data_IF_246965687676
#
_entry.id   IF_246965687676
#
_cell.length_a   1.000
_cell.length_b   1.000
_cell.length_c   1.000
_cell.angle_alpha   90.00
_cell.angle_beta   90.00
_cell.angle_gamma   90.00
#
_symmetry.space_group_name_H-M   'P 1'
#
loop_
_entity.id
_entity.type
_entity.pdbx_description
1 polymer ?
#
# COMPACT_ATOMS: atom_id res chain seq x y z
N UNK A 1 -19.46 5.81 35.15
CA UNK A 1 -20.46 4.79 34.35
C UNK A 1 -20.12 5.76 33.11
N UNK A 2 -19.95 5.12 32.33
CA UNK A 2 -19.86 6.27 30.51
C UNK A 2 -20.39 5.19 29.93
N UNK A 3 -21.75 5.27 29.99
CA UNK A 3 -22.68 4.89 28.58
C UNK A 3 -21.98 5.54 27.51
N UNK A 4 -21.04 5.27 26.65
CA UNK A 4 -20.97 6.18 25.70
C UNK A 4 -21.34 5.43 24.42
N UNK A 5 -23.04 6.20 24.41
CA UNK A 5 -23.36 5.31 22.93
C UNK A 5 -22.63 5.33 22.25
N UNK A 6 -21.93 4.04 21.58
CA UNK A 6 -21.32 4.04 20.04
C UNK A 6 -21.97 4.38 19.31
N UNK A 7 -22.02 5.35 17.74
CA UNK A 7 -23.48 5.38 16.92
C UNK A 7 -23.21 4.17 16.34
N UNK A 8 -25.05 3.46 16.23
CA UNK A 8 -25.30 2.63 15.73
C UNK A 8 -24.52 1.84 14.32
N UNK A 9 -23.76 3.16 13.88
CA UNK A 9 -23.02 3.05 12.31
C UNK A 9 -21.72 2.89 12.84
N UNK A 10 -21.15 2.75 14.36
CA UNK A 10 -19.49 2.48 13.78
C UNK A 10 -18.92 0.76 14.31
N UNK A 11 -20.16 0.37 14.43
CA UNK A 11 -20.08 -0.98 14.38
C UNK A 11 -19.75 -1.70 12.85
N UNK A 12 -21.00 -1.36 12.73
CA UNK A 12 -20.42 -1.69 10.83
C UNK A 12 -19.64 -1.41 9.84
N UNK A 13 -18.88 -0.32 10.23
CA UNK A 13 -17.80 0.20 9.90
C UNK A 13 -16.74 -0.24 10.02
N UNK A 14 -16.40 -0.94 11.14
CA UNK A 14 -15.46 -1.74 12.24
C UNK A 14 -15.40 -3.32 11.48
N UNK A 15 -16.63 -3.48 11.11
CA UNK A 15 -16.63 -4.91 10.49
C UNK A 15 -16.43 -4.64 8.72
N UNK A 16 -16.95 -3.64 8.13
CA UNK A 16 -16.57 -3.72 6.78
C UNK A 16 -14.99 -3.54 6.65
N UNK A 17 -14.36 -2.52 7.36
CA UNK A 17 -12.69 -2.23 7.91
C UNK A 17 -11.89 -3.74 8.17
N UNK A 18 -12.78 -4.75 8.43
CA UNK A 18 -12.03 -5.88 9.37
C UNK A 18 -11.98 -6.99 8.14
N UNK A 19 -13.26 -7.00 7.44
CA UNK A 19 -13.26 -8.03 6.12
C UNK A 19 -12.59 -7.57 5.00
N UNK A 20 -12.36 -6.52 4.42
CA UNK A 20 -11.71 -5.69 3.65
C UNK A 20 -9.79 -5.80 4.29
N UNK A 21 -9.77 -5.64 5.45
CA UNK A 21 -8.59 -6.02 6.09
C UNK A 21 -7.81 -7.61 5.50
N UNK A 22 -9.03 -8.17 5.94
CA UNK A 22 -8.73 -9.69 5.76
C UNK A 22 -8.48 -10.46 4.25
N UNK A 23 -9.31 -9.81 3.09
CA UNK A 23 -8.90 -10.01 2.12
C UNK A 23 -7.81 -9.65 1.36
N UNK A 24 -6.93 -9.52 2.18
CA UNK A 24 -5.56 -9.47 1.40
C UNK A 24 -4.94 -10.69 0.30
N UNK A 25 -3.87 -10.39 -0.58
CA UNK A 25 -2.94 -9.02 -0.10
C UNK A 25 -3.22 -8.37 -1.28
N UNK A 26 -2.61 -6.96 -0.43
CA UNK A 26 -2.95 -5.61 -1.01
C UNK A 26 -1.82 -5.20 -2.22
N UNK A 27 -2.15 -4.82 -3.22
CA UNK A 27 -1.27 -5.49 -4.22
C UNK A 27 -1.79 -3.57 -5.47
N UNK A 28 -0.28 -3.41 -5.80
CA UNK A 28 -0.48 -2.49 -6.93
C UNK A 28 -0.16 -3.17 -8.52
N UNK A 29 -0.05 -3.94 -8.27
CA UNK A 29 -0.33 -5.19 -9.85
C UNK A 29 -0.74 -4.70 -11.12
N UNK A 30 -2.05 -5.01 -10.41
CA UNK A 30 -3.61 -4.54 -11.28
C UNK A 30 -3.18 -3.19 -11.93
N UNK A 31 -3.21 -1.97 -11.22
CA UNK A 31 -2.73 -0.47 -11.19
C UNK A 31 -1.94 -0.61 -12.13
N UNK A 32 -0.83 -1.40 -11.98
CA UNK A 32 0.72 -1.52 -13.37
C UNK A 32 -0.09 -2.42 -14.29
N UNK A 33 -0.81 -3.27 -14.58
CA UNK A 33 -1.51 -3.68 -15.55
C UNK A 33 -2.24 -2.59 -15.88
N UNK A 34 -3.04 -2.02 -15.62
CA UNK A 34 -3.91 -0.81 -16.28
C UNK A 34 -2.76 -0.15 -16.94
N UNK A 35 -1.42 0.89 -16.40
CA UNK A 35 -1.12 1.88 -17.13
C UNK A 35 0.30 1.17 -17.87
N UNK A 36 0.30 -0.06 -18.02
CA UNK A 36 1.25 -0.96 -19.04
C UNK A 36 -0.04 -0.96 -20.54
N UNK A 37 -1.15 -1.27 -20.50
CA UNK A 37 -2.29 -1.14 -21.10
C UNK A 37 -2.61 0.10 -21.78
N UNK A 38 -2.33 0.96 -21.13
CA UNK A 38 -2.35 2.25 -21.90
C UNK A 38 -0.78 2.85 -22.08
N UNK A 39 -0.18 2.36 -22.10
CA UNK A 39 0.97 2.69 -22.92
C UNK A 39 1.52 2.27 -24.07
N UNK A 40 2.48 3.31 -24.56
CA UNK A 40 2.66 2.66 -26.21
C UNK A 40 4.35 2.87 -26.36
N UNK A 41 4.17 2.01 -26.49
CA UNK A 41 6.31 1.57 -27.31
C UNK A 41 6.04 2.04 -28.88
N UNK A 42 7.14 2.72 -29.27
CA UNK A 42 7.94 3.35 -30.40
C UNK A 42 9.23 3.06 -30.93
N UNK A 43 8.85 1.73 -31.91
CA UNK A 43 10.19 0.51 -32.09
C UNK A 43 11.19 2.16 -32.75
N UNK A 44 12.29 1.62 -32.74
CA UNK A 44 13.22 2.34 -33.31
C UNK A 44 13.56 2.06 -34.76
N UNK A 45 12.91 0.72 -34.89
CA UNK A 45 13.25 0.70 -36.68
C UNK A 45 12.44 0.79 -37.87
N UNK A 46 11.25 1.81 -37.31
CA UNK A 46 10.28 2.68 -37.89
C UNK A 46 9.09 1.88 -37.94
N UNK A 47 8.94 0.21 -37.35
CA UNK A 47 7.67 -0.09 -36.67
C UNK A 47 6.81 0.36 -36.55
N UNK A 48 5.57 -0.18 -36.68
CA UNK A 48 4.33 0.76 -35.82
C UNK A 48 4.25 0.79 -34.38
N UNK A 49 3.70 1.89 -33.67
CA UNK A 49 3.78 2.06 -32.43
C UNK A 49 2.86 1.03 -32.54
N UNK A 50 3.11 0.29 -30.93
CA UNK A 50 1.92 -1.13 -30.22
C UNK A 50 2.26 -0.48 -28.94
N UNK A 51 0.94 -1.63 -28.53
CA UNK A 51 0.60 -1.42 -27.07
C UNK A 51 1.72 -2.36 -26.00
N UNK A 52 2.32 -1.49 -25.19
CA UNK A 52 2.96 -2.09 -24.02
C UNK A 52 3.31 -3.22 -23.55
N UNK A 53 3.65 -3.98 -23.38
CA UNK A 53 3.80 -5.47 -22.15
C UNK A 53 4.31 -5.57 -21.24
N UNK A 54 4.10 -6.69 -20.47
CA UNK A 54 4.86 -6.40 -18.68
C UNK A 54 6.44 -6.98 -19.62
N UNK A 55 6.87 -7.18 -20.05
CA UNK A 55 8.09 -7.45 -20.59
C UNK A 55 8.69 -6.30 -21.30
N UNK A 56 8.15 -5.39 -21.77
CA UNK A 56 8.63 -3.60 -22.02
C UNK A 56 8.45 -3.27 -20.99
N UNK A 57 7.62 -3.24 -19.95
CA UNK A 57 7.53 -2.46 -18.90
C UNK A 57 8.91 -2.98 -17.63
N UNK A 58 9.30 -4.59 -17.21
CA UNK A 58 10.94 -4.72 -16.99
C UNK A 58 11.74 -4.48 -17.61
N UNK A 59 12.19 -4.17 -18.71
CA UNK A 59 13.03 -3.30 -19.27
C UNK A 59 13.10 -1.82 -19.50
N UNK A 60 12.11 -1.26 -19.18
CA UNK A 60 11.69 0.09 -19.40
C UNK A 60 10.83 0.39 -18.23
N UNK A 61 11.01 0.89 -17.22
CA UNK A 61 9.90 0.82 -16.12
C UNK A 61 9.02 2.56 -16.17
N UNK A 62 10.12 3.22 -17.09
CA UNK A 62 9.29 4.87 -16.82
C UNK A 62 8.15 4.69 -17.92
N UNK A 63 8.34 4.18 -18.60
CA UNK A 63 7.07 3.82 -19.65
C UNK A 63 5.97 4.14 -19.17
N UNK A 64 5.21 3.65 -18.27
CA UNK A 64 3.85 3.85 -17.79
C UNK A 64 4.06 5.70 -17.11
N UNK A 65 4.91 6.59 -17.07
CA UNK A 65 5.20 7.80 -17.11
C UNK A 65 4.18 8.62 -17.95
N UNK A 66 4.32 7.97 -19.49
CA UNK A 66 3.45 8.89 -20.00
C UNK A 66 2.00 8.65 -20.17
N UNK A 67 1.69 8.29 -19.28
CA UNK A 67 0.25 7.85 -19.07
C UNK A 67 -0.58 9.36 -18.32
N UNK A 68 -1.30 9.61 -18.90
CA UNK A 68 -1.87 11.25 -17.98
C UNK A 68 -2.78 10.48 -17.21
N UNK A 69 -2.77 12.14 -16.65
CA UNK A 69 -4.41 11.95 -15.86
C UNK A 69 -5.52 12.17 -16.25
N UNK A 70 -5.39 12.59 -17.80
CA UNK A 70 -6.52 12.96 -18.76
C UNK A 70 -7.31 11.65 -19.30
N UNK A 71 -6.34 10.84 -19.84
CA UNK A 71 -6.67 9.25 -19.87
C UNK A 71 -7.27 8.79 -19.10
N UNK A 72 -6.73 8.48 -17.95
CA UNK A 72 -7.22 7.94 -16.72
C UNK A 72 -8.95 8.65 -16.09
N UNK A 73 -9.03 9.63 -16.54
CA UNK A 73 -10.30 10.39 -16.01
C UNK A 73 -11.38 10.17 -17.14
N UNK A 74 -10.73 10.17 -18.89
CA UNK A 74 -11.62 9.74 -19.35
C UNK A 74 -12.06 8.30 -19.33
N UNK A 75 -11.35 7.19 -19.00
CA UNK A 75 -11.50 6.10 -18.33
C UNK A 75 -12.85 5.51 -17.49
N UNK A 76 -12.53 6.71 -16.40
CA UNK A 76 -13.40 7.13 -15.19
C UNK A 76 -14.79 6.93 -15.56
N UNK A 77 -14.77 7.74 -16.49
CA UNK A 77 -16.24 8.33 -16.75
C UNK A 77 -17.08 7.22 -17.50
N UNK A 78 -16.68 6.26 -18.19
CA UNK A 78 -17.18 5.15 -19.01
C UNK A 78 -17.92 4.24 -18.04
N UNK A 79 -18.88 4.36 -18.13
CA UNK A 79 -19.77 3.06 -17.72
C UNK A 79 -19.19 1.44 -17.91
N UNK A 80 -18.79 0.73 -16.79
CA UNK A 80 -18.13 -0.54 -16.72
C UNK A 80 -16.41 -0.20 -17.27
N UNK A 81 -16.05 0.95 -17.02
CA UNK A 81 -14.61 1.11 -17.43
C UNK A 81 -13.55 0.61 -16.96
N UNK A 82 -12.43 0.53 -17.36
CA UNK A 82 -11.06 -0.08 -16.99
C UNK A 82 -10.82 0.55 -15.72
N UNK A 83 -11.45 1.68 -15.23
CA UNK A 83 -11.43 1.93 -13.44
C UNK A 83 -12.36 1.30 -12.45
N UNK A 84 -13.22 1.30 -13.07
CA UNK A 84 -14.65 0.26 -12.03
C UNK A 84 -14.22 -0.87 -11.28
N UNK A 85 -12.90 -1.86 -11.94
CA UNK A 85 -12.68 -2.99 -11.85
C UNK A 85 -11.33 -2.87 -10.47
N UNK A 86 -10.70 -1.77 -11.10
CA UNK A 86 -9.40 -1.55 -9.83
C UNK A 86 -10.20 -0.82 -8.75
N UNK A 87 -11.37 -0.40 -8.98
CA UNK A 87 -12.04 0.48 -7.92
C UNK A 87 -12.84 -0.98 -6.37
N UNK A 88 -13.40 -1.87 -7.40
CA UNK A 88 -13.71 -3.40 -6.54
C UNK A 88 -12.70 -4.22 -6.17
N UNK A 89 -11.36 -4.36 -7.09
CA UNK A 89 -10.57 -5.40 -6.81
C UNK A 89 -9.54 -5.44 -5.92
N UNK A 90 -8.59 -5.90 -5.74
CA UNK A 90 -7.82 -5.94 -4.59
C UNK A 90 -6.54 -4.94 -5.07
N UNK A 91 -6.67 -4.25 -5.73
CA UNK A 91 -6.03 -3.28 -6.32
C UNK A 91 -5.60 -1.81 -5.38
N UNK A 92 -3.96 -1.87 -4.99
CA UNK A 92 -3.77 -0.57 -4.26
C UNK A 92 -3.67 -1.11 -2.85
N UNK A 93 -2.75 -0.30 -2.67
CA UNK A 93 -1.77 -0.65 -0.87
C UNK A 93 -2.86 0.16 0.47
N UNK A 94 -2.77 1.23 0.06
CA UNK A 94 -3.70 2.46 0.41
C UNK A 94 -4.82 3.03 0.92
N UNK A 95 -5.17 4.02 -0.56
CA UNK A 95 -5.84 5.11 -0.94
C UNK A 95 -7.03 3.65 -1.50
N UNK A 96 -6.73 2.49 -2.15
CA UNK A 96 -8.03 1.60 -2.71
C UNK A 96 -8.44 0.73 -1.06
N UNK A 97 -7.87 0.07 -0.23
CA UNK A 97 -8.60 -0.23 0.90
C UNK A 97 -9.23 0.77 1.01
N UNK A 98 -8.86 1.94 1.98
CA UNK A 98 -10.26 3.09 1.53
C UNK A 98 -11.31 3.14 0.59
N UNK A 99 -10.91 3.55 -0.16
CA UNK A 99 -12.29 3.23 -1.26
C UNK A 99 -12.96 2.21 -1.46
N UNK A 100 -12.29 0.70 -1.01
CA UNK A 100 -13.61 -0.27 -1.05
C UNK A 100 -13.99 -0.42 0.65
N UNK A 101 -13.52 0.00 1.26
CA UNK A 101 -14.25 -0.27 2.66
C UNK A 101 -15.35 0.95 2.53
N UNK A 102 -15.19 1.93 2.20
CA UNK A 102 -16.34 2.63 1.68
C UNK A 102 -17.33 2.62 0.81
N UNK A 103 -16.99 1.90 -0.22
CA UNK A 103 -17.91 1.55 -1.34
C UNK A 103 -18.70 0.02 -0.50
N UNK A 104 -18.21 -0.74 0.25
CA UNK A 104 -18.74 -1.60 0.86
C UNK A 104 -20.09 -1.12 2.02
N UNK A 105 -19.64 -0.32 2.66
CA UNK A 105 -20.55 0.79 3.81
C UNK A 105 -22.20 1.24 2.48
N UNK A 106 -21.54 1.70 1.13
CA UNK A 106 -22.69 1.99 0.66
C UNK A 106 -23.68 1.17 0.18
N UNK A 107 -22.79 -0.10 -0.45
CA UNK A 107 -23.35 -1.40 -0.26
C UNK A 107 -24.26 -1.90 0.65
N UNK A 108 -23.91 -1.60 1.68
CA UNK A 108 -24.77 -2.55 2.88
C UNK A 108 -25.49 -1.11 3.47
N UNK A 109 -25.84 -0.31 3.43
CA UNK A 109 -26.78 1.08 3.85
C UNK A 109 -26.79 1.98 2.56
N UNK A 110 -27.38 1.73 1.55
CA UNK A 110 -27.96 2.35 0.67
C UNK A 110 -28.61 3.07 0.83
N UNK A 111 -28.17 4.63 0.69
CA UNK A 111 -28.91 5.84 1.71
C UNK A 111 -28.28 6.97 2.00
N UNK A 112 -28.10 7.89 2.76
CA UNK A 112 -27.47 8.77 3.59
C UNK A 112 -27.06 8.76 4.60
N UNK A 113 -26.67 7.59 5.09
CA UNK A 113 -26.04 7.21 6.33
C UNK A 113 -24.38 7.26 6.78
N UNK A 114 -24.30 7.48 5.62
CA UNK A 114 -22.82 7.96 5.52
C UNK A 114 -22.65 8.40 4.68
N UNK A 115 -21.62 10.04 4.45
CA UNK A 115 -21.07 10.90 3.58
C UNK A 115 -19.38 11.03 3.13
N UNK A 116 -18.87 9.85 3.07
CA UNK A 116 -17.49 10.15 2.62
C UNK A 116 -16.91 10.98 2.37
N UNK A 117 -15.62 11.58 2.43
CA UNK A 117 -15.18 12.62 1.96
C UNK A 117 -13.34 12.25 1.99
N UNK A 118 -12.85 12.00 0.71
CA UNK A 118 -11.65 10.96 0.91
C UNK A 118 -10.63 12.31 0.84
N UNK A 119 -9.65 12.70 1.62
CA UNK A 119 -8.63 13.35 1.97
C UNK A 119 -7.35 12.89 1.59
N UNK A 120 -6.85 14.10 0.53
CA UNK A 120 -5.23 13.97 -0.19
C UNK A 120 -3.99 14.24 0.50
N UNK A 121 -3.20 13.49 1.10
CA UNK A 121 -2.05 13.66 1.91
C UNK A 121 -0.70 13.52 1.21
N UNK A 122 -0.99 13.51 0.06
CA UNK A 122 0.29 13.47 -0.78
C UNK A 122 0.45 11.73 -1.33
N UNK A 123 0.98 11.29 -0.53
CA UNK A 123 1.73 9.75 -0.95
C UNK A 123 0.33 8.36 -0.24
N UNK A 124 -0.51 9.03 0.57
CA UNK A 124 -1.69 8.79 1.40
C UNK A 124 -3.07 9.19 0.94
N UNK A 125 -4.38 8.59 1.00
CA UNK A 125 -5.53 8.89 0.93
C UNK A 125 -6.37 8.11 2.28
N UNK A 126 -7.09 8.75 2.93
CA UNK A 126 -7.64 8.19 3.78
C UNK A 126 -9.94 8.49 3.66
N UNK A 127 -10.26 8.28 4.38
CA UNK A 127 -12.04 8.49 3.86
C UNK A 127 -12.37 9.43 5.42
N UNK A 128 -13.14 10.35 5.31
CA UNK A 128 -13.93 10.62 6.71
C UNK A 128 -15.03 10.55 6.23
N UNK A 129 -16.12 10.22 7.15
CA UNK A 129 -17.37 10.44 7.12
C UNK A 129 -18.26 11.56 7.76
N UNK A 130 -18.28 12.96 7.12
CA UNK A 130 -18.94 13.92 7.23
C UNK A 130 -20.03 14.15 8.18
N UNK A 131 -21.02 12.93 8.41
CA UNK A 131 -22.12 12.47 9.19
C UNK A 131 -21.78 11.67 10.53
N UNK A 132 -21.14 10.87 10.66
CA UNK A 132 -21.07 9.83 11.83
C UNK A 132 -18.88 10.32 12.23
N UNK A 133 -18.58 10.87 11.58
CA UNK A 133 -17.21 11.37 11.77
C UNK A 133 -15.66 9.59 12.49
N UNK A 134 -16.70 8.91 11.27
CA UNK A 134 -15.67 7.76 10.75
C UNK A 134 -14.26 7.72 10.06
N UNK A 135 -13.22 7.32 10.20
CA UNK A 135 -12.20 7.46 9.60
C UNK A 135 -11.80 6.10 9.10
N UNK A 136 -11.05 6.01 7.62
CA UNK A 136 -11.20 5.08 7.47
C UNK A 136 -9.64 5.38 7.18
N UNK A 137 -8.54 4.42 7.59
CA UNK A 137 -7.48 4.68 6.93
C UNK A 137 -6.27 2.73 7.35
N UNK A 138 -6.05 2.74 6.24
CA UNK A 138 -5.43 1.24 5.85
C UNK A 138 -4.06 1.27 6.96
N UNK A 139 -3.57 2.27 7.51
CA UNK A 139 -2.55 2.27 8.89
C UNK A 139 -2.95 2.19 10.40
N UNK A 140 -4.44 2.24 10.18
CA UNK A 140 -4.67 2.23 11.82
C UNK A 140 -5.22 0.35 11.85
N UNK A 141 -5.34 0.20 12.89
CA UNK A 141 -5.81 -1.29 13.58
C UNK A 141 -7.60 -1.09 13.09
N UNK A 142 -8.42 -0.57 12.89
CA UNK A 142 -9.67 -0.45 12.77
C UNK A 142 -10.18 0.70 12.38
N UNK A 143 -11.82 1.23 11.77
CA UNK A 143 -12.29 1.97 11.76
C UNK A 143 -12.16 2.88 13.08
N UNK A 144 -11.59 4.23 12.83
CA UNK A 144 -11.95 4.99 13.58
C UNK A 144 -12.77 5.87 14.42
N UNK A 145 -13.71 6.02 15.26
CA UNK A 145 -14.62 7.15 15.15
C UNK A 145 -13.87 8.61 16.08
N UNK A 146 -13.83 9.60 15.32
CA UNK A 146 -13.44 11.03 15.40
C UNK A 146 -14.08 11.52 16.91
N UNK A 147 -13.72 12.21 17.84
CA UNK A 147 -14.35 13.02 18.75
C UNK A 147 -14.57 14.51 18.14
N UNK A 148 -15.59 15.36 18.28
CA UNK A 148 -15.95 16.40 17.64
C UNK A 148 -14.63 17.48 17.34
N UNK A 149 -14.05 18.03 16.19
CA UNK A 149 -13.09 18.81 16.00
C UNK A 149 -11.81 18.35 15.50
N UNK A 150 -11.54 16.85 16.04
CA UNK A 150 -10.49 16.14 15.43
C UNK A 150 -10.63 16.38 13.93
N UNK A 151 -11.50 15.73 13.11
CA UNK A 151 -11.32 16.21 12.13
C UNK A 151 -10.89 17.17 11.44
N UNK A 152 -10.70 18.84 11.81
CA UNK A 152 -9.60 19.35 11.69
C UNK A 152 -8.20 18.95 11.92
N UNK A 153 -7.79 18.49 13.13
CA UNK A 153 -6.55 18.02 13.70
C UNK A 153 -5.92 16.83 12.70
N UNK A 154 -7.12 15.80 12.05
CA UNK A 154 -6.74 15.00 11.41
C UNK A 154 -5.79 15.32 10.06
N UNK A 155 -5.60 16.23 9.20
CA UNK A 155 -4.79 17.03 8.44
C UNK A 155 -3.31 17.45 9.78
N UNK A 156 -3.37 17.48 10.97
CA UNK A 156 -2.46 17.71 11.97
C UNK A 156 -1.67 16.12 12.43
N UNK A 157 -2.12 15.57 12.63
CA UNK A 157 -2.43 13.76 12.80
C UNK A 157 -1.54 13.07 12.16
N UNK A 158 -2.29 13.09 11.21
CA UNK A 158 -1.45 11.95 9.85
C UNK A 158 -0.15 12.26 9.88
N UNK A 159 0.84 13.17 9.94
CA UNK A 159 2.16 13.39 9.86
C UNK A 159 2.85 12.46 11.11
N UNK A 160 1.92 12.50 11.75
CA UNK A 160 2.90 11.32 12.90
C UNK A 160 2.62 9.55 12.12
N UNK A 161 1.94 9.32 11.39
CA UNK A 161 2.20 7.94 11.05
C UNK A 161 2.59 8.07 9.11
N UNK A 162 2.77 9.10 8.87
CA UNK A 162 3.61 9.73 7.96
C UNK A 162 4.90 9.51 7.97
N UNK A 163 5.56 9.63 8.93
CA UNK A 163 6.93 9.39 9.49
C UNK A 163 6.96 8.01 10.11
N UNK A 164 5.89 6.86 10.24
CA UNK A 164 5.43 5.80 10.43
C UNK A 164 6.14 4.69 9.06
N UNK A 165 5.01 5.34 8.38
CA UNK A 165 5.44 4.45 6.76
C UNK A 165 6.41 4.91 6.28
N UNK A 166 6.97 6.73 6.38
CA UNK A 166 8.09 6.45 5.56
C UNK A 166 9.48 6.03 6.50
N UNK A 167 9.39 5.80 7.90
CA UNK A 167 10.33 4.91 8.23
C UNK A 167 10.42 3.67 7.67
N UNK A 168 9.30 3.01 6.34
CA UNK A 168 9.46 1.97 5.73
C UNK A 168 10.54 2.65 4.34
N UNK A 169 10.39 3.42 3.92
CA UNK A 169 10.87 4.20 2.92
C UNK A 169 12.01 4.81 3.19
N UNK A 170 13.24 4.18 3.33
CA UNK A 170 14.71 4.84 4.12
C UNK A 170 14.98 5.99 2.93
N UNK A 171 15.08 7.11 3.55
CA UNK A 171 15.63 8.47 2.78
C UNK A 171 17.16 8.33 3.31
N UNK A 172 18.02 8.08 2.24
CA UNK A 172 19.42 9.07 2.33
C UNK A 172 18.46 10.32 2.36
N UNK A 173 19.64 10.79 3.39
CA UNK A 173 19.82 12.44 3.40
C UNK A 173 20.52 12.77 4.77
N UNK A 174 21.72 13.77 4.62
CA UNK A 174 22.02 14.15 5.96
C UNK A 174 21.53 14.60 6.82
N UNK A 175 20.95 14.36 7.80
CA UNK A 175 20.87 15.13 9.33
C UNK A 175 21.66 15.35 10.28
N UNK A 176 21.94 16.18 10.94
CA UNK A 176 23.42 15.36 12.18
C UNK A 176 22.48 15.54 13.15
N UNK A 177 23.44 14.44 13.63
CA UNK A 177 23.20 14.07 15.52
C UNK A 177 22.51 14.99 16.33
N UNK A 178 21.75 14.84 17.15
CA UNK A 178 21.50 14.44 18.70
C UNK A 178 21.41 13.21 19.43
N UNK A 179 22.20 12.68 20.34
CA UNK A 179 21.95 11.64 21.14
C UNK A 179 21.09 12.23 22.37
N UNK A 180 19.98 11.84 23.27
CA UNK A 180 20.41 11.24 24.85
C UNK A 180 19.42 11.22 25.07
N UNK A 181 19.16 9.28 25.68
CA UNK A 181 18.67 8.59 26.78
C UNK A 181 17.07 9.36 27.39
N UNK A 182 16.42 8.14 27.31
CA UNK A 182 15.95 7.50 28.74
C UNK A 182 15.22 6.46 28.80
N UNK A 183 15.18 5.57 29.74
CA UNK A 183 14.54 4.36 29.51
C UNK A 183 13.13 4.46 29.91
N UNK A 184 11.87 4.31 29.29
CA UNK A 184 10.54 4.30 29.35
C UNK A 184 9.69 3.17 29.30
N UNK A 185 9.62 2.70 30.40
CA UNK A 185 7.99 1.79 31.11
C UNK A 185 6.90 1.83 30.32
N UNK A 186 6.40 0.70 29.85
CA UNK A 186 4.87 0.76 29.06
C UNK A 186 4.02 0.59 30.41
N UNK A 187 3.21 1.66 30.80
CA UNK A 187 2.01 1.84 31.26
C UNK A 187 1.02 2.43 30.46
N UNK A 188 -0.25 1.55 30.22
CA UNK A 188 -1.31 2.19 29.55
C UNK A 188 -2.13 3.14 29.94
N UNK A 189 -3.04 3.93 28.84
CA UNK A 189 -3.53 4.96 29.22
C UNK A 189 -2.49 6.16 29.06
N UNK A 190 -2.40 6.70 27.82
CA UNK A 190 -1.95 7.99 27.48
C UNK A 190 -3.23 9.12 26.58
N UNK A 191 -3.41 9.64 27.21
CA UNK A 191 -4.19 11.27 26.55
C UNK A 191 -2.75 11.45 25.96
N UNK A 192 -2.75 11.70 24.40
CA UNK A 192 -1.50 11.98 23.61
C UNK A 192 -1.03 13.39 23.89
N UNK A 193 -0.08 13.60 24.50
CA UNK A 193 0.59 14.84 24.82
C UNK A 193 0.42 16.20 23.83
N UNK A 194 0.23 17.00 23.79
CA UNK A 194 0.28 17.99 22.68
C UNK A 194 1.57 18.31 21.73
N UNK A 195 1.59 18.57 21.05
CA UNK A 195 2.91 18.49 20.40
C UNK A 195 3.25 20.32 19.84
N UNK A 196 4.06 20.43 20.87
CA UNK A 196 5.07 21.70 20.21
C UNK A 196 5.46 21.55 18.93
N UNK A 197 5.70 22.11 18.23
CA UNK A 197 6.73 22.72 16.91
C UNK A 197 5.49 22.32 15.61
N UNK A 198 4.42 21.97 15.39
CA UNK A 198 3.88 22.20 14.14
C UNK A 198 3.81 23.56 13.34
N UNK A 199 4.88 23.63 11.79
CA UNK A 199 4.59 24.81 11.04
C UNK A 199 3.01 25.14 10.86
N UNK A 200 2.56 26.20 10.90
CA UNK A 200 0.99 26.39 10.48
C UNK A 200 0.60 26.18 9.53
N UNK A 201 0.94 25.80 7.77
CA UNK A 201 0.60 26.22 7.22
C UNK A 201 0.30 24.94 6.51
N UNK A 202 -0.41 23.41 6.70
CA UNK A 202 -1.02 22.67 5.85
C UNK A 202 -1.84 23.19 4.55
N UNK A 203 -1.62 23.50 3.98
CA UNK A 203 -2.89 23.69 2.62
C UNK A 203 -3.86 23.07 2.56
N UNK A 204 -5.23 23.01 3.01
CA UNK A 204 -6.16 22.49 3.35
C UNK A 204 -6.04 21.11 2.36
N UNK A 205 -6.35 19.92 2.93
CA UNK A 205 -6.10 18.62 2.22
C UNK A 205 -7.30 19.11 1.25
N UNK A 206 -7.04 18.75 -0.52
CA UNK A 206 -8.32 18.65 -1.19
C UNK A 206 -9.05 17.36 -1.03
N UNK A 207 -10.36 17.94 -0.99
CA UNK A 207 -11.09 16.92 -0.92
C UNK A 207 -12.10 16.31 -1.89
N UNK A 208 -11.70 14.79 -2.29
CA UNK A 208 -11.97 13.89 -3.53
C UNK A 208 -13.09 13.37 -3.36
N UNK A 209 -13.41 12.77 -4.24
CA UNK A 209 -14.09 11.77 -4.21
C UNK A 209 -13.92 10.15 -4.83
N UNK A 210 -13.84 9.12 -4.54
CA UNK A 210 -13.64 8.05 -4.57
C UNK A 210 -12.80 7.78 -6.08
N UNK A 211 -13.77 8.21 -6.91
CA UNK A 211 -12.69 8.33 -8.61
C UNK A 211 -11.52 9.07 -8.42
N UNK A 212 -11.98 10.04 -7.91
CA UNK A 212 -10.66 10.71 -7.86
C UNK A 212 -9.41 10.70 -7.59
N UNK A 213 -9.64 10.19 -6.00
CA UNK A 213 -8.68 9.46 -5.12
C UNK A 213 -7.68 8.65 -6.31
N UNK A 214 -8.24 7.87 -6.57
CA UNK A 214 -7.94 6.52 -7.66
C UNK A 214 -7.11 6.75 -8.37
N UNK A 215 -7.87 8.25 -9.52
CA UNK A 215 -6.74 8.54 -10.49
C UNK A 215 -5.28 9.19 -9.77
N UNK A 216 -5.84 10.28 -8.80
CA UNK A 216 -4.38 10.53 -8.08
C UNK A 216 -3.19 10.12 -7.70
N UNK A 217 -3.79 7.90 -7.02
CA UNK A 217 -3.31 7.27 -6.79
C UNK A 217 -2.47 6.55 -8.04
N UNK A 218 -3.16 6.25 -9.14
CA UNK A 218 -2.62 5.90 -10.71
C UNK A 218 -1.40 6.56 -10.63
N UNK A 219 -1.65 8.08 -11.05
CA UNK A 219 -0.67 9.14 -11.64
C UNK A 219 0.41 9.65 -10.80
N UNK A 220 0.11 9.35 -9.28
CA UNK A 220 1.36 8.76 -8.56
C UNK A 220 2.56 8.14 -8.80
N UNK A 221 1.65 6.76 -9.16
CA UNK A 221 2.42 5.66 -9.37
C UNK A 221 2.77 5.29 -10.86
N UNK A 222 2.34 6.03 -11.82
CA UNK A 222 3.07 6.29 -13.19
C UNK A 222 4.61 7.17 -13.20
N UNK A 223 4.27 8.17 -11.96
CA UNK A 223 5.04 8.86 -12.09
C UNK A 223 6.30 8.59 -10.88
N UNK A 224 6.43 7.53 -10.45
CA UNK A 224 7.39 6.34 -9.39
C UNK A 224 8.41 6.23 -9.97
N UNK A 225 9.36 7.23 -10.31
CA UNK A 225 11.02 6.83 -10.30
C UNK A 225 11.55 5.68 -10.24
N UNK A 226 11.02 4.81 -8.94
CA UNK A 226 11.44 3.45 -8.78
C UNK A 226 10.54 2.41 -8.91
N UNK A 227 9.80 2.77 -9.80
CA UNK A 227 9.12 1.62 -10.96
C UNK A 227 8.23 0.67 -9.43
N UNK A 228 7.96 0.71 -8.23
CA UNK A 228 8.12 -0.24 -7.13
C UNK A 228 6.97 -1.10 -7.53
N UNK A 229 6.83 -2.56 -7.53
CA UNK A 229 5.78 -3.42 -7.29
C UNK A 229 5.45 -3.85 -6.00
N UNK A 230 4.63 -3.95 -5.69
CA UNK A 230 3.93 -4.33 -4.27
C UNK A 230 2.75 -5.37 -3.53
N UNK A 231 2.97 -6.43 -3.18
CA UNK A 231 2.43 -6.99 -2.59
C UNK A 231 2.72 -7.17 -0.92
N UNK A 232 1.29 -6.30 -0.39
CA UNK A 232 1.29 -6.63 1.09
C UNK A 232 0.54 -7.79 1.51
N UNK A 233 1.10 -8.58 2.50
CA UNK A 233 0.47 -9.79 3.54
C UNK A 233 -0.08 -8.72 4.48
N UNK A 234 -1.66 -9.33 4.96
CA UNK A 234 -2.26 -8.56 6.08
C UNK A 234 -2.03 -9.69 7.23
N UNK A 235 -2.07 -9.32 8.81
CA UNK A 235 -2.20 -10.68 9.58
C UNK A 235 -2.60 -10.15 10.49
N UNK A 236 -2.84 -10.61 12.00
CA UNK A 236 -3.19 -10.09 13.44
C UNK A 236 -2.20 -10.39 14.17
N UNK A 237 -2.14 -9.70 14.85
CA UNK A 237 -1.09 -9.96 16.05
C UNK A 237 -1.93 -10.99 17.44
N UNK A 238 -1.72 -12.06 17.48
CA UNK A 238 -2.34 -13.13 18.53
C UNK A 238 -1.56 -12.36 19.86
N UNK A 239 -2.33 -12.25 21.10
CA UNK A 239 -3.86 -12.42 21.49
C UNK A 239 -4.68 -11.20 21.26
N UNK A 240 -4.54 -9.99 20.37
CA UNK A 240 -5.04 -9.21 20.62
C UNK A 240 -6.02 -8.67 20.29
N UNK A 241 -5.94 -9.46 18.93
CA UNK A 241 -6.32 -9.50 17.70
C UNK A 241 -6.35 -8.43 16.97
N UNK A 242 -4.76 -7.44 16.89
CA UNK A 242 -4.77 -6.46 16.38
C UNK A 242 -4.29 -6.64 14.94
N UNK A 243 -5.06 -6.03 13.85
CA UNK A 243 -4.34 -6.07 12.64
C UNK A 243 -3.15 -5.53 12.68
N UNK A 244 -2.11 -6.34 11.60
CA UNK A 244 -0.76 -5.72 11.40
C UNK A 244 -0.35 -6.09 10.24
N UNK A 245 0.88 -5.37 9.53
CA UNK A 245 1.68 -5.84 8.61
C UNK A 245 2.27 -7.22 9.08
N UNK A 246 1.85 -8.34 8.38
CA UNK A 246 2.76 -9.32 8.40
C UNK A 246 3.86 -9.61 7.19
N UNK A 247 3.71 -9.21 6.20
CA UNK A 247 4.54 -9.56 5.40
C UNK A 247 4.16 -8.48 3.87
N UNK A 248 5.85 -8.41 3.24
CA UNK A 248 5.56 -7.11 1.86
C UNK A 248 6.50 -8.11 0.78
N UNK A 249 6.06 -8.96 -0.25
CA UNK A 249 6.52 -8.70 -1.72
C UNK A 249 6.76 -7.50 -2.33
N UNK A 250 8.34 -7.07 -2.67
CA UNK A 250 8.51 -5.97 -3.77
C UNK A 250 9.61 -5.93 -4.39
N UNK A 251 8.88 -5.98 -5.92
CA UNK A 251 9.53 -5.76 -7.01
C UNK A 251 10.45 -4.12 -7.20
N UNK A 252 11.66 -4.04 -7.82
CA UNK A 252 12.46 -3.38 -7.99
C UNK A 252 12.65 -3.59 -9.14
N UNK A 253 12.47 -3.12 -9.95
CA UNK A 253 13.28 -3.87 -11.56
C UNK A 253 13.69 -2.69 -12.04
N UNK A 254 14.10 -1.74 -11.33
CA UNK A 254 14.97 -0.61 -11.73
C UNK A 254 16.34 -1.13 -11.20
N UNK A 255 16.59 -2.06 -9.78
CA UNK A 255 17.52 -2.24 -9.26
C UNK A 255 17.85 -4.11 -9.91
N UNK A 256 16.52 -4.48 -10.26
CA UNK A 256 16.94 -6.02 -10.85
C UNK A 256 16.32 -6.56 -9.36
N UNK A 257 16.10 -6.51 -8.59
CA UNK A 257 15.92 -6.88 -6.83
C UNK A 257 14.34 -6.92 -6.65
N UNK A 258 14.05 -8.51 -5.77
CA UNK A 258 12.89 -8.69 -5.18
C UNK A 258 12.93 -8.49 -3.91
N UNK A 259 12.90 -7.67 -3.21
CA UNK A 259 12.80 -7.74 -1.30
C UNK A 259 11.92 -8.11 -0.36
N UNK A 260 11.70 -9.80 0.25
CA UNK A 260 11.27 -9.78 1.15
C UNK A 260 11.20 -9.28 2.37
N UNK A 261 10.01 -8.50 3.15
CA UNK A 261 9.96 -8.10 4.34
C UNK A 261 8.94 -8.63 5.23
N UNK A 262 9.63 -8.60 6.17
CA UNK A 262 8.47 -9.17 7.53
C UNK A 262 8.99 -8.31 9.02
N UNK A 263 7.26 -8.48 9.30
CA UNK A 263 8.12 -8.27 10.77
C UNK A 263 8.73 -9.27 11.62
N UNK A 264 9.40 -9.12 12.99
CA UNK A 264 10.31 -9.96 13.98
C UNK A 264 9.78 -8.96 15.21
N UNK A 265 9.97 -9.93 16.53
CA UNK A 265 10.14 -9.32 17.44
C UNK A 265 11.56 -8.16 17.59
N UNK A 266 12.88 -8.32 16.57
CA UNK A 266 13.71 -7.65 16.74
C UNK A 266 13.01 -6.44 15.89
N UNK A 267 12.44 -6.17 14.99
CA UNK A 267 12.47 -4.86 14.21
C UNK A 267 11.82 -5.59 12.91
N UNK A 268 11.70 -5.00 11.75
CA UNK A 268 11.44 -5.32 10.44
C UNK A 268 12.87 -6.23 10.02
N UNK A 269 12.60 -7.14 9.28
CA UNK A 269 13.65 -8.13 8.63
C UNK A 269 13.83 -7.75 6.88
N UNK A 270 14.52 -7.62 6.08
CA UNK A 270 14.53 -7.69 4.61
C UNK A 270 15.19 -8.44 3.89
N UNK A 271 15.24 -9.66 3.46
CA UNK A 271 15.71 -10.10 2.55
C UNK A 271 15.99 -9.76 1.09
N UNK A 272 17.07 -9.72 0.33
CA UNK A 272 16.92 -9.43 -1.10
C UNK A 272 16.87 -10.78 -2.00
N UNK A 273 16.42 -10.89 -3.00
CA UNK A 273 17.02 -11.62 -4.01
C UNK A 273 17.80 -10.55 -5.37
N UNK A 274 18.80 -11.04 -5.47
CA UNK A 274 19.42 -10.25 -6.79
C UNK A 274 19.57 -10.74 -8.36
N UNK A 275 18.74 -10.01 -9.14
CA UNK A 275 18.67 -10.78 -10.55
C UNK A 275 20.01 -10.84 -10.68
N UNK A 276 20.95 -11.74 -11.69
CA UNK A 276 21.90 -11.39 -12.41
C UNK A 276 23.02 -11.42 -13.00
N UNK A 277 23.59 -12.55 -11.44
CA UNK A 277 24.86 -13.17 -10.90
C UNK A 277 24.70 -14.75 -10.59
N UNK A 278 23.69 -15.34 -10.88
CA UNK A 278 23.01 -16.45 -10.38
C UNK A 278 23.34 -17.43 -11.98
N UNK A 279 22.50 -19.03 -11.46
CA UNK A 279 22.98 -20.08 -12.03
C UNK A 279 21.68 -20.91 -11.95
N UNK A 280 20.98 -21.59 -12.49
CA UNK A 280 19.88 -22.16 -12.64
C UNK A 280 19.25 -22.77 -10.58
N UNK A 281 21.04 -23.46 -10.60
CA UNK A 281 20.64 -24.24 -8.60
C UNK A 281 20.17 -23.00 -8.12
N UNK A 282 20.76 -21.39 -8.29
CA UNK A 282 20.80 -20.57 -7.50
C UNK A 282 19.15 -19.95 -7.51
N UNK A 283 18.93 -20.08 -8.82
CA UNK A 283 17.33 -19.24 -9.24
C UNK A 283 16.11 -20.80 -8.20
N UNK A 284 16.03 -21.93 -8.20
CA UNK A 284 15.50 -22.88 -7.61
C UNK A 284 15.82 -22.66 -5.62
N UNK A 285 16.82 -21.97 -5.34
CA UNK A 285 17.18 -21.88 -3.70
C UNK A 285 15.97 -20.20 -3.74
N UNK A 286 16.45 -19.42 -4.63
CA UNK A 286 15.56 -18.12 -4.35
C UNK A 286 13.99 -18.31 -4.54
N UNK A 287 13.69 -19.34 -5.06
CA UNK A 287 12.12 -19.93 -5.53
C UNK A 287 11.72 -20.11 -3.97
N UNK A 288 12.21 -21.29 -3.19
CA UNK A 288 12.37 -21.77 -2.12
C UNK A 288 12.34 -20.87 -1.00
N UNK A 289 13.14 -19.89 -1.17
CA UNK A 289 12.92 -18.72 -0.17
C UNK A 289 11.63 -17.46 -0.34
N UNK A 290 11.33 -17.64 -1.17
CA UNK A 290 10.03 -17.08 -1.53
C UNK A 290 8.73 -18.00 -0.34
N UNK A 291 8.58 -19.36 -1.34
CA UNK A 291 8.15 -19.94 -0.29
C UNK A 291 7.73 -20.21 1.29
N UNK A 292 9.11 -19.90 1.31
CA UNK A 292 9.45 -20.40 3.26
C UNK A 292 9.15 -18.87 3.77
N UNK A 293 9.46 -17.91 2.88
CA UNK A 293 8.67 -16.63 3.40
C UNK A 293 6.99 -16.51 3.19
N UNK A 294 6.36 -17.18 2.37
CA UNK A 294 5.19 -17.30 2.46
C UNK A 294 4.58 -18.27 3.35
N UNK A 295 4.99 -19.26 3.92
CA UNK A 295 4.96 -20.59 4.79
C UNK A 295 4.75 -19.79 6.52
N UNK A 296 5.75 -19.03 6.82
CA UNK A 296 5.49 -18.00 7.58
C UNK A 296 4.28 -18.33 8.42
N UNK A 297 4.44 -18.52 9.60
CA UNK A 297 2.85 -18.67 10.30
C UNK A 297 3.14 -17.56 11.78
N UNK A 298 3.90 -16.35 11.83
CA UNK A 298 3.92 -15.90 12.71
C UNK A 298 2.71 -14.81 13.18
N UNK A 299 1.59 -14.70 11.87
CA UNK A 299 0.57 -14.02 12.55
C UNK A 299 -0.82 -14.26 11.86
N UNK A 300 -0.99 -15.39 12.44
CA UNK A 300 -2.08 -16.21 12.28
C UNK A 300 -3.02 -16.17 10.76
N UNK A 301 -2.90 -15.23 9.32
CA UNK A 301 -3.34 -15.36 8.59
C UNK A 301 -2.40 -16.25 7.55
N UNK A 302 -3.10 -16.56 6.85
CA UNK A 302 -1.98 -17.69 5.69
C UNK A 302 -1.33 -16.33 4.64
N UNK A 303 -0.30 -16.88 4.78
CA UNK A 303 0.35 -15.79 3.23
C UNK A 303 0.09 -16.68 2.08
N UNK A 304 -0.03 -17.68 2.12
CA UNK A 304 -0.06 -18.55 0.75
C UNK A 304 -1.31 -18.14 0.36
N UNK A 305 -2.42 -18.03 1.30
CA UNK A 305 -4.16 -18.02 0.66
C UNK A 305 -3.90 -16.63 0.07
N UNK A 306 -3.51 -15.30 0.76
CA UNK A 306 -3.56 -14.75 -0.02
C UNK A 306 -2.59 -14.57 -1.30
N UNK A 307 -1.43 -15.20 -1.08
CA UNK A 307 -0.54 -14.98 -1.92
C UNK A 307 -1.41 -15.82 -3.59
N UNK A 308 -2.05 -16.34 -3.31
CA UNK A 308 -3.17 -17.12 -4.57
C UNK A 308 -3.71 -16.34 -5.33
N UNK A 309 -3.90 -15.16 -4.88
CA UNK A 309 -4.66 -14.44 -5.83
C UNK A 309 -3.77 -13.43 -6.82
N UNK A 310 -2.42 -13.22 -6.51
CA UNK A 310 -1.25 -12.61 -6.74
C UNK A 310 -0.25 -13.67 -7.55
N UNK A 311 -0.53 -15.04 -7.46
CA UNK A 311 0.69 -15.42 -7.88
C UNK A 311 0.93 -15.51 -9.07
N UNK A 312 0.06 -15.95 -9.81
CA UNK A 312 0.48 -15.52 -11.65
C UNK A 312 1.43 -14.62 -11.89
N UNK A 313 0.92 -13.71 -11.45
CA UNK A 313 1.75 -12.60 -11.52
C UNK A 313 3.25 -12.41 -11.04
N UNK A 314 3.37 -12.57 -9.70
CA UNK A 314 4.88 -12.79 -9.66
C UNK A 314 5.64 -14.03 -10.39
N UNK A 315 5.17 -15.32 -11.21
CA UNK A 315 5.68 -16.13 -12.02
C UNK A 315 5.42 -15.55 -13.60
N UNK A 316 5.09 -15.01 -13.82
CA UNK A 316 5.07 -14.61 -15.34
C UNK A 316 6.34 -13.12 -15.19
N UNK A 317 6.31 -12.70 -13.53
CA UNK A 317 7.99 -11.61 -13.29
C UNK A 317 9.11 -12.22 -13.23
N UNK A 318 8.71 -13.23 -12.41
CA UNK A 318 10.38 -13.83 -12.43
C UNK A 318 10.84 -14.57 -13.56
N UNK A 319 10.00 -14.95 -14.35
CA UNK A 319 10.20 -15.45 -15.98
C UNK A 319 10.58 -14.87 -16.43
N UNK A 320 10.28 -13.44 -16.41
CA UNK A 320 10.52 -12.57 -17.60
C UNK A 320 11.79 -11.71 -17.18
N UNK A 321 12.10 -11.73 -15.53
CA UNK A 321 13.34 -11.60 -15.14
C UNK A 321 14.48 -12.06 -15.10
N UNK A 322 14.42 -13.42 -15.11
CA UNK A 322 15.36 -14.91 -15.08
C UNK A 322 15.96 -14.29 -16.39
N UNK A 323 15.12 -14.47 -17.64
CA UNK A 323 15.30 -14.23 -18.96
C UNK A 323 16.25 -12.83 -19.51
N UNK A 324 15.54 -11.94 -19.11
CA UNK A 324 16.09 -10.35 -19.23
C UNK A 324 17.10 -9.94 -18.55
N UNK A 325 17.17 -10.75 -17.39
CA UNK A 325 18.48 -10.00 -16.52
C UNK A 325 19.18 -10.87 -15.86
N UNK A 326 18.99 -12.52 -16.21
CA UNK A 326 19.45 -13.51 -15.34
C UNK A 326 19.04 -14.14 -14.16
N UNK A 327 19.53 -15.05 -13.86
CA UNK A 327 19.09 -15.83 -12.79
C UNK A 327 19.84 -14.97 -11.58
N UNK A 328 18.97 -15.25 -10.49
CA UNK A 328 18.73 -14.56 -9.35
C UNK A 328 20.05 -15.05 -8.21
N UNK A 329 20.04 -14.57 -6.97
CA UNK A 329 20.83 -14.34 -6.19
C UNK A 329 20.67 -14.45 -4.75
N UNK A 330 20.91 -15.09 -3.35
CA UNK A 330 20.57 -14.38 -1.92
C UNK A 330 20.80 -13.48 -1.76
N UNK A 331 21.09 -12.67 -1.05
CA UNK A 331 21.36 -11.26 -0.20
C UNK A 331 20.92 -11.38 1.10
N UNK A 332 22.03 -11.30 1.60
CA UNK A 332 22.22 -11.53 3.41
C UNK A 332 21.29 -10.71 3.61
N UNK A 333 20.44 -11.46 4.59
CA UNK A 333 19.09 -10.19 5.59
C UNK A 333 19.76 -9.13 6.09
N UNK A 334 19.19 -8.42 5.84
CA UNK A 334 19.43 -7.10 6.52
C UNK A 334 18.40 -6.79 7.74
N UNK A 335 18.70 -6.59 8.97
CA UNK A 335 17.71 -5.49 9.93
C UNK A 335 17.41 -4.01 9.29
N UNK A 336 16.24 -3.63 9.14
CA UNK A 336 15.68 -2.15 8.46
C UNK A 336 15.88 -1.67 10.35
N UNK A 337 16.82 -1.34 10.09
CA UNK A 337 17.04 -0.13 11.55
C UNK A 337 15.99 0.76 11.90
N UNK A 338 15.46 0.05 12.83
CA UNK A 338 14.33 1.42 13.91
C UNK A 338 15.10 2.81 14.21
N UNK A 339 15.06 3.11 12.70
CA UNK A 339 15.12 5.22 12.85
C UNK A 339 14.41 5.90 13.82
#
# INVERSE_FOLDING_TARGET
MISSHQSPLFVPATKAYCQVYCEGPYTNLDMIQYLIDKSTVIPQNGQSPRQATIEDYVSEPNLVGAVTNQNMFEDSIKDGGALHWLVAGRSGVCTSFAIKTVDRLYHWFPGEEYEFVFYDLGQHRLAICKKTKILIDSSASEAVKLEEGQEKTVNKHIFLYENQCLKFRGKNENVNKVRKDSSMSLHHDAAFPPIKGLRSEFKIAMTLNAKAALIRCLGQLAKNDKAELLCFFRGYLRPAFRYGFDGMIKWVPTRKVVELSWNTRSGVKVRGIQFGSGTEDTNQDCISQIEDFLNMKDYGIDRMDQFSCVREWHEKLWVIAAYKWGYPTLQPIRAKGRR
#
